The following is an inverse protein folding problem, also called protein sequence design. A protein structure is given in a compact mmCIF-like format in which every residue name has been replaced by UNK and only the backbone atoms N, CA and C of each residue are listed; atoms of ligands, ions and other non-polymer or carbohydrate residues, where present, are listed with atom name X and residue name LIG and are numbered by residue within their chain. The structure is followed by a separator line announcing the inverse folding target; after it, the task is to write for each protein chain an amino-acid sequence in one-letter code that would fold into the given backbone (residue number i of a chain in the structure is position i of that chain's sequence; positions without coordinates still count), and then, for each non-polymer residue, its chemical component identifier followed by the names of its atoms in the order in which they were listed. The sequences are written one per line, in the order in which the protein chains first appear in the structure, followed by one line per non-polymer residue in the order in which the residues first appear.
data_IF_078604445809
#
_entry.id   IF_078604445809
#
_cell.length_a   1.000
_cell.length_b   1.000
_cell.length_c   1.000
_cell.angle_alpha   90.00
_cell.angle_beta   90.00
_cell.angle_gamma   90.00
#
_symmetry.space_group_name_H-M   'P 1'
#
loop_
_entity.id
_entity.type
_entity.pdbx_description
1 polymer ?
#
# COMPACT_ATOMS: atom_id res chain seq x y z
N UNK A 1 -4.65 -16.71 0.39
CA UNK A 1 -3.34 -15.26 0.63
C UNK A 1 -2.93 -15.83 -0.40
N UNK A 2 -2.49 -14.21 -1.49
CA UNK A 2 -2.11 -15.05 -3.02
C UNK A 2 -0.76 -14.63 -3.01
N UNK A 3 0.10 -14.39 -1.76
CA UNK A 3 1.19 -14.24 -0.90
C UNK A 3 1.87 -14.59 -0.30
N UNK A 4 1.74 -15.45 0.13
CA UNK A 4 2.06 -16.29 1.92
C UNK A 4 3.77 -16.23 2.12
N UNK A 5 4.64 -15.87 1.43
CA UNK A 5 5.85 -16.20 1.27
C UNK A 5 6.78 -14.28 1.66
N UNK A 6 5.54 -13.35 1.51
CA UNK A 6 5.74 -11.81 1.88
C UNK A 6 6.00 -11.84 3.06
N UNK A 7 5.43 -12.40 4.03
CA UNK A 7 5.27 -12.43 5.38
C UNK A 7 6.87 -12.74 5.80
N UNK A 8 7.75 -13.80 5.11
CA UNK A 8 9.15 -13.80 5.57
C UNK A 8 9.78 -12.52 5.46
N UNK A 9 9.62 -11.01 4.70
CA UNK A 9 10.41 -10.48 4.45
C UNK A 9 10.20 -8.94 5.77
N UNK A 10 9.29 -9.50 6.72
CA UNK A 10 9.21 -8.58 7.95
C UNK A 10 9.37 -9.22 8.99
N UNK A 11 10.93 -8.78 9.38
CA UNK A 11 10.95 -9.42 10.47
C UNK A 11 10.46 -9.29 11.54
N UNK A 12 9.93 -8.39 11.57
CA UNK A 12 8.81 -8.24 13.19
C UNK A 12 7.69 -8.84 12.91
N UNK A 13 7.42 -9.91 11.75
CA UNK A 13 6.50 -10.72 11.99
C UNK A 13 6.80 -12.13 11.79
N UNK A 14 7.96 -12.61 12.58
CA UNK A 14 8.24 -13.90 12.48
C UNK A 14 7.83 -14.45 13.33
N UNK A 15 7.31 -15.63 13.10
CA UNK A 15 6.30 -16.94 13.50
C UNK A 15 5.00 -16.93 13.55
N UNK A 16 4.88 -15.36 13.09
CA UNK A 16 3.31 -15.68 12.53
C UNK A 16 3.29 -16.50 11.43
N UNK A 17 2.09 -17.30 11.63
CA UNK A 17 1.47 -17.82 10.88
C UNK A 17 1.22 -16.77 9.66
N UNK A 18 1.26 -17.03 8.75
CA UNK A 18 0.32 -15.98 7.16
C UNK A 18 -1.38 -16.28 7.18
N UNK A 19 -1.75 -17.90 7.17
CA UNK A 19 -3.03 -18.62 7.51
C UNK A 19 -3.31 -17.69 8.51
N UNK A 20 -3.30 -17.23 9.50
CA UNK A 20 -3.54 -17.28 10.83
C UNK A 20 -3.87 -14.86 10.62
N UNK A 21 -3.92 -14.63 9.52
CA UNK A 21 -3.43 -13.09 9.42
C UNK A 21 -5.20 -12.24 9.47
N UNK A 22 -5.63 -12.90 8.73
CA UNK A 22 -7.04 -12.48 8.74
C UNK A 22 -7.87 -12.50 10.20
N UNK A 23 -8.08 -11.77 11.27
CA UNK A 23 -8.84 -11.51 12.04
C UNK A 23 -7.43 -11.46 13.38
N UNK A 24 -6.29 -11.49 13.03
CA UNK A 24 -5.39 -11.82 14.08
C UNK A 24 -5.16 -9.83 14.62
N UNK A 25 -5.22 -10.40 16.35
CA UNK A 25 -5.03 -9.54 17.30
C UNK A 25 -3.50 -9.38 17.54
N UNK A 26 -2.77 -9.69 16.32
CA UNK A 26 -1.09 -9.61 16.97
C UNK A 26 -1.12 -7.80 16.69
N UNK A 27 -0.33 -7.22 17.77
CA UNK A 27 0.04 -5.88 17.73
C UNK A 27 1.35 -5.48 16.76
N UNK A 28 2.06 -6.52 16.22
CA UNK A 28 2.86 -6.16 15.21
C UNK A 28 2.04 -6.59 14.01
N UNK A 29 1.25 -7.12 13.89
CA UNK A 29 0.22 -7.70 12.18
C UNK A 29 -0.32 -5.91 11.89
N UNK A 30 -1.21 -5.74 12.87
CA UNK A 30 -1.46 -4.26 13.15
C UNK A 30 -0.45 -3.06 12.94
N UNK A 31 0.08 -3.18 13.26
CA UNK A 31 1.29 -2.09 13.24
C UNK A 31 1.84 -1.77 11.85
N UNK A 32 2.33 -3.45 10.96
CA UNK A 32 2.45 -3.54 10.03
C UNK A 32 1.49 -2.73 9.17
N UNK A 33 0.14 -3.27 9.17
CA UNK A 33 -0.77 -2.87 7.82
C UNK A 33 -1.32 -1.56 8.36
N UNK A 34 -1.23 -0.65 9.31
CA UNK A 34 -1.36 0.60 9.98
C UNK A 34 -0.57 1.35 9.00
N UNK A 35 1.13 1.12 8.85
CA UNK A 35 2.19 1.59 8.20
C UNK A 35 1.55 2.04 7.07
N UNK A 36 1.13 0.43 6.06
CA UNK A 36 0.90 0.90 5.17
C UNK A 36 -0.02 1.66 4.54
N UNK A 37 -1.47 1.32 5.67
CA UNK A 37 -2.86 2.83 5.16
C UNK A 37 -2.42 3.71 5.32
N UNK A 38 -1.34 4.20 6.14
CA UNK A 38 -0.98 5.78 6.95
C UNK A 38 -0.31 6.24 5.73
N UNK A 39 0.13 5.37 4.47
CA UNK A 39 1.08 6.11 3.23
C UNK A 39 -0.35 6.88 2.11
N UNK A 40 -1.05 5.69 2.15
CA UNK A 40 -2.17 6.18 1.17
C UNK A 40 -3.47 7.86 2.19
N UNK A 41 -3.08 7.37 3.42
CA UNK A 41 -4.04 8.57 4.13
C UNK A 41 -2.94 9.76 4.46
N UNK A 42 -1.95 9.85 4.16
CA UNK A 42 -0.99 10.83 3.64
C UNK A 42 -1.04 11.76 2.41
N UNK A 43 -0.91 10.72 1.60
CA UNK A 43 -1.06 11.48 0.39
C UNK A 43 -2.60 11.75 -0.05
N UNK A 44 -3.73 11.45 0.47
CA UNK A 44 -4.64 11.88 0.61
C UNK A 44 -4.69 13.40 1.21
N UNK A 45 -4.74 13.35 2.92
CA UNK A 45 -4.48 14.67 3.22
C UNK A 45 -3.87 15.58 2.85
N UNK A 46 -2.16 14.86 1.77
CA UNK A 46 -1.70 15.93 1.09
C UNK A 46 -2.33 16.74 0.02
N UNK A 47 -3.14 15.78 -0.73
CA UNK A 47 -3.99 16.70 -1.83
C UNK A 47 -5.21 17.10 -1.48
N UNK A 48 -5.47 16.86 -0.39
CA UNK A 48 -6.63 17.73 0.33
C UNK A 48 -6.07 18.93 0.48
N UNK A 49 -4.74 19.29 1.45
CA UNK A 49 -4.76 20.30 1.60
C UNK A 49 -4.26 21.51 0.55
N UNK A 50 -3.71 21.01 -0.23
CA UNK A 50 -3.14 21.95 -1.40
C UNK A 50 -3.81 20.86 -3.20
N UNK A 51 -5.11 21.05 -3.22
CA UNK A 51 -5.81 20.35 -4.45
C UNK A 51 -5.44 20.52 -5.77
N UNK A 52 -4.58 21.74 -5.76
CA UNK A 52 -3.88 22.47 -6.85
C UNK A 52 -2.21 21.83 -7.39
N UNK A 53 -1.70 21.19 -6.65
CA UNK A 53 -0.20 21.16 -6.44
C UNK A 53 -0.14 19.63 -5.29
N UNK A 54 0.12 18.66 -6.46
CA UNK A 54 0.05 17.34 -5.20
C UNK A 54 1.94 17.04 -5.09
N UNK A 55 2.48 18.16 -5.06
CA UNK A 55 4.01 17.64 -5.01
C UNK A 55 4.59 16.99 -4.02
N UNK A 56 3.79 17.71 -2.87
CA UNK A 56 3.98 16.60 -1.38
C UNK A 56 4.02 15.59 -1.14
N UNK A 57 2.79 14.90 -1.90
CA UNK A 57 2.00 13.54 -2.03
C UNK A 57 3.11 12.56 -2.80
N UNK A 58 3.82 12.95 -4.15
CA UNK A 58 4.42 12.71 -4.75
C UNK A 58 5.98 12.90 -4.23
N UNK A 59 6.60 13.67 -3.55
CA UNK A 59 7.41 13.52 -2.84
C UNK A 59 7.06 11.94 -1.75
N UNK A 60 6.33 11.89 -1.03
CA UNK A 60 6.12 11.50 0.18
C UNK A 60 6.33 9.74 -0.77
N UNK A 61 5.28 9.59 -1.55
CA UNK A 61 5.73 8.26 -2.30
C UNK A 61 7.18 8.05 -2.86
N UNK A 62 7.43 8.51 -3.52
CA UNK A 62 8.93 8.70 -3.83
C UNK A 62 10.30 7.89 -2.63
N UNK A 63 9.75 8.72 -1.48
CA UNK A 63 10.59 8.42 -0.74
C UNK A 63 10.10 7.00 0.21
N UNK A 64 8.69 6.41 -0.21
CA UNK A 64 8.79 5.09 0.35
C UNK A 64 9.06 4.17 -0.82
N UNK A 65 9.03 4.60 -1.81
CA UNK A 65 9.92 3.57 -2.90
C UNK A 65 11.17 3.83 -2.87
N UNK A 66 12.05 4.98 -2.57
CA UNK A 66 13.71 4.61 -2.13
C UNK A 66 13.62 3.99 -0.61
N UNK A 67 13.03 4.16 0.34
CA UNK A 67 12.92 3.18 1.64
C UNK A 67 13.20 1.59 1.01
N UNK A 68 11.97 0.94 -0.11
CA UNK A 68 11.76 -0.14 0.02
C UNK A 68 13.26 -0.76 -0.98
N UNK A 69 13.52 -0.02 -1.65
CA UNK A 69 14.65 0.24 -2.69
C UNK A 69 16.03 -0.25 -1.44
N UNK A 70 16.05 0.33 -0.51
CA UNK A 70 16.91 0.47 0.18
C UNK A 70 16.88 -1.33 1.60
N UNK A 71 15.45 -1.04 1.70
CA UNK A 71 15.56 -2.19 2.97
C UNK A 71 14.68 -3.28 2.91
N UNK A 72 14.62 -3.75 1.28
CA UNK A 72 14.00 -5.08 1.22
C UNK A 72 14.91 -6.00 -0.17
N UNK A 73 15.69 -6.28 0.38
CA UNK A 73 16.47 -7.18 -0.66
C UNK A 73 15.84 -8.31 -1.80
N UNK A 74 16.57 -8.07 -2.95
CA UNK A 74 15.73 -8.83 -3.79
C UNK A 74 14.40 -8.23 -4.33
N UNK A 75 14.15 -7.21 -3.72
CA UNK A 75 12.82 -6.87 -4.55
C UNK A 75 12.90 -6.02 -5.85
N UNK A 76 12.25 -6.32 -6.48
CA UNK A 76 12.13 -5.84 -7.99
C UNK A 76 10.57 -4.61 -7.90
N UNK A 77 10.80 -3.68 -8.88
CA UNK A 77 9.51 -2.45 -8.55
C UNK A 77 8.68 -2.91 -9.53
N UNK A 78 8.23 -3.68 -9.80
CA UNK A 78 6.82 -4.52 -10.16
C UNK A 78 6.47 -5.44 -9.48
N UNK A 79 7.15 -5.76 -7.99
CA UNK A 79 6.13 -6.19 -6.71
C UNK A 79 5.02 -5.22 -6.47
N UNK A 80 5.36 -4.17 -6.66
CA UNK A 80 4.18 -2.76 -6.16
C UNK A 80 3.25 -2.64 -6.71
N UNK A 81 2.76 -3.63 -7.81
CA UNK A 81 1.74 -4.18 -8.71
C UNK A 81 0.66 -5.15 -8.15
N UNK A 82 1.27 -5.72 -7.11
CA UNK A 82 0.77 -6.91 -6.59
C UNK A 82 0.25 -6.74 -5.70
N UNK A 83 0.17 -5.23 -5.24
CA UNK A 83 -1.04 -4.65 -3.94
C UNK A 83 -2.10 -3.78 -4.95
N UNK A 84 -2.06 -3.79 -6.03
CA UNK A 84 -3.52 -3.20 -6.44
C UNK A 84 -5.13 -4.11 -6.11
N UNK A 85 -4.52 -5.51 -6.29
CA UNK A 85 -6.10 -6.15 -5.75
C UNK A 85 -6.30 -6.26 -4.37
N UNK A 86 -5.28 -6.38 -3.24
CA UNK A 86 -5.41 -5.99 -1.79
C UNK A 86 -6.05 -4.76 -1.49
N UNK A 87 -5.62 -3.65 -2.23
CA UNK A 87 -6.33 -2.24 -1.93
C UNK A 87 -7.59 -2.34 -2.22
N UNK A 88 -7.93 -2.67 -4.02
CA UNK A 88 -9.30 -2.61 -4.30
C UNK A 88 -9.78 -3.55 -3.30
N UNK A 89 -9.32 -4.56 -2.93
CA UNK A 89 -10.46 -5.41 -1.86
C UNK A 89 -10.59 -4.86 -0.82
N UNK A 90 -9.79 -4.24 -0.03
CA UNK A 90 -9.95 -3.36 0.90
C UNK A 90 -11.21 -2.62 1.11
N UNK A 91 -10.65 -1.96 -0.23
CA UNK A 91 -12.18 -0.69 -0.67
C UNK A 91 -13.42 -1.23 -0.66
N UNK A 92 -13.41 -2.47 -1.46
CA UNK A 92 -14.49 -3.29 -1.42
C UNK A 92 -15.68 -3.67 -0.05
N UNK A 93 -14.39 -3.89 0.48
CA UNK A 93 -14.99 -4.64 1.99
C UNK A 93 -15.73 -3.27 2.71
N UNK A 94 -15.11 -1.68 2.59
CA UNK A 94 -15.27 -1.07 3.13
C UNK A 94 -16.70 -0.20 2.89
N UNK A 95 -16.90 -0.19 1.31
CA UNK A 95 -17.66 0.14 0.92
C UNK A 95 -18.98 -0.46 0.92
N UNK A 96 -18.92 -1.63 0.90
CA UNK A 96 -20.24 -3.15 0.52
C UNK A 96 -20.58 -2.88 -0.81
N UNK A 97 -22.10 -2.54 -0.59
CA UNK A 97 -23.05 -2.15 -1.42
C UNK A 97 -22.60 -1.11 -2.14
N UNK A 98 -21.89 -0.03 -1.74
CA UNK A 98 -21.52 1.04 -2.81
C UNK A 98 -20.49 0.70 -3.38
N UNK A 99 -19.55 -0.13 -2.96
CA UNK A 99 -18.44 -0.47 -4.75
C UNK A 99 -18.93 -0.63 -5.37
N UNK A 100 -19.34 0.25 -6.20
CA UNK A 100 -19.27 0.15 -7.95
C UNK A 100 -18.86 0.14 -8.98
N UNK A 101 -18.81 0.11 -10.04
CA UNK A 101 -17.72 0.20 -11.10
C UNK A 101 -16.98 1.46 -11.11
N UNK A 102 -17.82 2.31 -10.70
CA UNK A 102 -17.23 3.87 -10.86
C UNK A 102 -16.46 3.89 -9.84
N UNK A 103 -17.04 3.38 -8.82
CA UNK A 103 -16.26 3.74 -7.17
C UNK A 103 -15.00 2.57 -7.85
N UNK A 104 -14.82 1.92 -7.79
CA UNK A 104 -13.70 0.69 -8.10
C UNK A 104 -12.64 1.38 -9.35
N UNK A 105 -13.07 2.17 -10.89
CA UNK A 105 -11.95 2.56 -11.40
C UNK A 105 -12.05 4.37 -10.87
N UNK A 106 -12.40 4.69 -9.92
CA UNK A 106 -11.73 5.91 -9.36
C UNK A 106 -10.70 5.47 -8.39
N UNK A 107 -11.06 4.54 -7.04
CA UNK A 107 -9.92 3.84 -6.90
C UNK A 107 -8.67 2.98 -7.10
N UNK A 108 -8.64 2.52 -8.42
CA UNK A 108 -8.04 2.16 -9.31
C UNK A 108 -7.02 3.41 -9.97
N UNK A 109 -7.40 4.33 -10.20
CA UNK A 109 -7.56 5.67 -11.06
C UNK A 109 -6.09 6.48 -9.97
N UNK A 110 -6.25 5.92 -8.52
CA UNK A 110 -5.75 7.01 -7.55
C UNK A 110 -4.42 5.50 -7.11
N UNK A 111 -4.43 4.40 -6.69
CA UNK A 111 -3.87 3.30 -6.87
C UNK A 111 -2.38 3.52 -7.60
N UNK A 112 -3.15 3.86 -9.39
CA UNK A 112 -2.21 3.70 -10.19
C UNK A 112 -1.35 5.22 -10.40
N UNK A 113 -2.42 6.05 -9.96
CA UNK A 113 -1.01 7.42 -8.97
C UNK A 113 0.20 6.90 -7.89
N UNK A 114 -0.51 6.53 -7.35
CA UNK A 114 0.11 6.12 -6.33
C UNK A 114 1.76 5.15 -6.29
N UNK A 115 1.29 4.08 -8.08
CA UNK A 115 2.10 3.21 -8.03
C UNK A 115 3.16 3.93 -8.94
N UNK A 116 2.97 4.93 -9.60
CA UNK A 116 4.24 5.53 -10.71
C UNK A 116 4.94 6.04 -9.64
N UNK A 117 4.53 6.92 -8.62
CA UNK A 117 5.38 7.50 -8.10
C UNK A 117 6.13 6.92 -6.67
N UNK A 118 5.77 5.86 -6.22
CA UNK A 118 6.47 4.81 -5.68
C UNK A 118 7.49 4.07 -6.39
N UNK A 119 7.51 3.58 -7.62
CA UNK A 119 8.43 2.69 -8.79
C UNK A 119 8.95 4.15 -9.18
N UNK A 120 9.19 5.30 -9.62
CA UNK A 120 9.84 6.43 -10.07
C UNK A 120 10.78 6.25 -8.21
N UNK A 121 10.44 6.96 -7.27
CA UNK A 121 11.44 6.71 -6.48
C UNK A 121 11.73 5.27 -6.20
N UNK A 122 11.51 4.12 -6.25
CA UNK A 122 12.29 2.88 -6.02
C UNK A 122 13.29 2.62 -7.16
N UNK A 123 12.82 3.20 -8.61
CA UNK A 123 13.73 3.20 -9.68
C UNK A 123 15.08 4.30 -9.67
N UNK A 124 14.65 5.28 -9.00
CA UNK A 124 15.56 6.43 -8.79
C UNK A 124 16.42 6.37 -7.57
#
# INVERSE_FOLDING_TARGET
MDNPDNVALYPKLKGVDPKSLSGSTDTNVENVAKQYVQVFDDVISSVEANPADATEACKRLNSVGKLHRVKVSGMESTHFQALEQPFLYMVSEVLQDRFTDKAEQLFKKFFQFCLQYLTEGFNG
#
